data_IF_082612854450
#
_entry.id   IF_082612854450
#
_cell.length_a   1.000
_cell.length_b   1.000
_cell.length_c   1.000
_cell.angle_alpha   90.00
_cell.angle_beta   90.00
_cell.angle_gamma   90.00
#
_symmetry.space_group_name_H-M   'P 1'
#
loop_
_entity.id
_entity.type
_entity.pdbx_description
1 polymer ?
#
# COMPACT_ATOMS: atom_id res chain seq x y z
N UNK A 1 -56.33 42.94 54.00
CA UNK A 1 -56.60 43.32 52.48
C UNK A 1 -55.60 43.32 52.11
N UNK A 2 -54.70 42.01 51.40
CA UNK A 2 -53.49 42.22 50.74
C UNK A 2 -53.85 42.10 49.21
N UNK A 3 -53.02 43.09 48.12
CA UNK A 3 -52.97 43.42 46.98
C UNK A 3 -51.88 42.29 46.82
N UNK A 4 -52.15 41.54 45.70
CA UNK A 4 -51.59 40.06 45.21
C UNK A 4 -51.18 40.92 43.87
N UNK A 5 -50.30 40.87 43.31
CA UNK A 5 -49.09 41.26 42.26
C UNK A 5 -49.16 39.68 41.58
N UNK A 6 -49.39 40.39 40.46
CA UNK A 6 -49.22 38.83 39.32
C UNK A 6 -48.54 39.03 39.01
N UNK A 7 -47.76 37.68 38.68
CA UNK A 7 -46.46 37.44 37.55
C UNK A 7 -46.95 37.23 36.40
N UNK A 8 -46.03 37.67 35.58
CA UNK A 8 -45.82 37.75 34.15
C UNK A 8 -44.93 36.66 34.00
N UNK A 9 -45.11 35.81 33.12
CA UNK A 9 -44.47 34.59 32.59
C UNK A 9 -43.55 35.64 31.11
N UNK A 10 -42.06 35.28 31.53
CA UNK A 10 -41.36 35.81 30.49
C UNK A 10 -41.61 34.98 28.93
N UNK A 11 -41.32 35.97 27.93
CA UNK A 11 -41.73 35.41 26.54
C UNK A 11 -40.19 34.07 26.67
N UNK A 12 -40.80 32.58 25.86
CA UNK A 12 -39.63 32.02 25.34
C UNK A 12 -38.48 32.89 24.58
N UNK A 13 -37.03 32.15 24.97
CA UNK A 13 -35.97 33.22 23.65
C UNK A 13 -35.91 31.84 22.76
N UNK A 14 -36.55 32.11 21.86
CA UNK A 14 -36.15 31.44 20.45
C UNK A 14 -34.96 31.65 20.06
N UNK A 15 -33.39 30.53 20.61
CA UNK A 15 -32.37 30.39 20.46
C UNK A 15 -32.51 29.78 18.97
N UNK A 16 -32.59 30.49 17.93
CA UNK A 16 -32.41 29.85 16.14
C UNK A 16 -30.77 29.66 16.60
N UNK A 17 -30.43 28.76 17.11
CA UNK A 17 -28.90 27.91 17.10
C UNK A 17 -28.95 27.17 16.28
N UNK A 18 -28.83 27.54 14.63
CA UNK A 18 -28.65 26.86 13.29
C UNK A 18 -27.56 26.12 13.95
N UNK A 19 -27.75 24.93 13.84
CA UNK A 19 -26.05 23.66 14.34
C UNK A 19 -25.54 24.45 13.05
N UNK A 20 -24.35 25.34 13.30
CA UNK A 20 -23.46 25.07 11.28
C UNK A 20 -22.82 23.63 12.09
N UNK A 21 -23.17 22.97 10.79
CA UNK A 21 -22.59 21.58 10.51
C UNK A 21 -21.32 22.00 10.07
N UNK A 22 -20.12 21.63 10.77
CA UNK A 22 -18.83 21.95 10.52
C UNK A 22 -19.05 20.33 9.62
N UNK A 23 -18.93 21.11 8.58
CA UNK A 23 -18.62 19.88 6.98
C UNK A 23 -17.16 19.95 6.94
N UNK A 24 -16.60 19.20 8.14
CA UNK A 24 -15.13 18.97 7.94
C UNK A 24 -14.88 18.31 6.53
N UNK A 25 -14.77 19.12 5.21
CA UNK A 25 -14.01 18.20 4.20
C UNK A 25 -12.62 17.43 4.86
N UNK A 26 -13.07 16.36 4.54
CA UNK A 26 -12.07 15.39 4.94
C UNK A 26 -11.53 15.29 3.88
N UNK A 27 -9.93 16.10 4.24
CA UNK A 27 -8.85 15.97 3.44
C UNK A 27 -8.53 14.70 2.63
N UNK A 28 -8.32 14.43 1.86
CA UNK A 28 -8.25 13.75 0.83
C UNK A 28 -7.27 12.58 2.12
N UNK A 29 -7.29 11.18 2.36
CA UNK A 29 -6.59 10.41 2.85
C UNK A 29 -4.99 10.22 2.29
N UNK A 30 -4.15 10.52 3.03
CA UNK A 30 -2.75 10.38 2.07
C UNK A 30 -2.42 9.15 2.88
N UNK A 31 -1.62 8.64 1.51
CA UNK A 31 -1.06 7.15 1.44
C UNK A 31 0.26 7.77 1.55
N UNK A 32 1.41 7.36 2.17
CA UNK A 32 2.94 7.94 2.02
C UNK A 32 3.70 6.06 2.52
N UNK A 33 4.87 6.52 2.27
CA UNK A 33 6.07 4.88 2.12
C UNK A 33 7.30 5.93 3.38
N UNK A 34 7.32 4.72 4.40
CA UNK A 34 8.53 5.02 5.14
C UNK A 34 9.51 3.62 4.70
N UNK A 35 11.06 3.83 4.91
CA UNK A 35 11.88 2.86 5.29
C UNK A 35 11.09 2.13 6.17
N UNK A 36 11.60 0.41 6.17
CA UNK A 36 11.11 -0.07 7.48
C UNK A 36 12.69 -0.12 8.24
N UNK A 37 12.44 -0.27 9.81
CA UNK A 37 13.36 -0.32 10.13
C UNK A 37 13.21 -1.74 11.34
N UNK A 38 14.30 -1.99 11.97
CA UNK A 38 14.39 -3.03 12.69
C UNK A 38 13.39 -3.31 14.06
N UNK A 39 12.98 -1.68 14.17
CA UNK A 39 11.37 -1.69 15.64
C UNK A 39 10.53 -1.80 14.81
N UNK A 40 9.87 -2.27 13.97
CA UNK A 40 8.95 -2.83 12.77
C UNK A 40 8.64 -3.84 12.88
N UNK A 41 9.82 -4.84 13.04
CA UNK A 41 9.65 -6.11 12.93
C UNK A 41 8.72 -6.81 14.07
N UNK A 42 8.36 -6.59 14.97
CA UNK A 42 7.24 -7.08 16.13
C UNK A 42 5.77 -7.06 15.04
N UNK A 43 5.51 -5.79 14.54
CA UNK A 43 4.62 -5.30 14.20
C UNK A 43 4.45 -6.24 13.07
N UNK A 44 5.31 -5.72 12.27
CA UNK A 44 5.30 -7.44 10.98
C UNK A 44 4.91 -8.85 10.99
N UNK A 45 5.65 -9.37 11.91
CA UNK A 45 5.39 -10.49 12.76
C UNK A 45 3.78 -10.62 13.19
N UNK A 46 3.14 -9.75 13.66
CA UNK A 46 1.68 -10.01 13.86
C UNK A 46 1.09 -9.66 12.33
N UNK A 47 1.17 -8.61 11.51
CA UNK A 47 0.44 -8.46 9.98
C UNK A 47 0.83 -9.72 8.98
N UNK A 48 1.80 -10.42 8.55
CA UNK A 48 2.11 -11.17 8.02
C UNK A 48 1.06 -12.37 8.64
N UNK A 49 0.98 -12.83 9.76
CA UNK A 49 0.32 -14.27 10.34
C UNK A 49 -1.60 -13.92 10.54
N UNK A 50 -1.68 -12.40 10.23
CA UNK A 50 -3.20 -12.42 9.76
C UNK A 50 -3.90 -13.20 8.76
N UNK A 51 -5.14 -14.02 8.84
CA UNK A 51 -5.28 -14.96 7.84
C UNK A 51 -5.82 -14.40 6.71
N UNK A 52 -6.13 -13.01 6.18
CA UNK A 52 -6.37 -12.86 5.28
C UNK A 52 -4.96 -11.87 4.30
N UNK A 53 -4.10 -12.70 4.98
CA UNK A 53 -2.29 -12.02 4.44
C UNK A 53 -1.50 -13.26 4.20
N UNK A 54 -1.74 -14.30 5.24
CA UNK A 54 -1.38 -15.98 5.03
C UNK A 54 -1.25 -16.80 4.24
N UNK A 55 -3.05 -16.67 3.74
CA UNK A 55 -3.89 -17.08 2.10
C UNK A 55 -3.50 -16.72 0.91
N UNK A 56 -1.76 -15.58 1.09
CA UNK A 56 -1.49 -15.06 -0.46
C UNK A 56 0.32 -15.30 -0.19
N UNK A 57 0.71 -15.64 0.84
CA UNK A 57 1.75 -15.02 1.35
C UNK A 57 2.51 -16.58 2.08
N UNK A 58 2.28 -18.12 1.25
CA UNK A 58 3.32 -19.41 1.43
C UNK A 58 2.38 -19.88 2.02
N UNK A 59 0.82 -19.66 3.06
CA UNK A 59 -0.05 -20.48 3.93
C UNK A 59 0.63 -20.75 5.16
N UNK A 60 2.06 -20.25 5.62
CA UNK A 60 2.93 -20.46 6.88
C UNK A 60 2.50 -19.24 7.59
N UNK A 61 2.82 -19.84 9.14
CA UNK A 61 2.58 -18.59 10.08
C UNK A 61 3.82 -18.69 10.89
N UNK A 62 5.02 -17.89 10.12
CA UNK A 62 6.80 -17.48 10.70
C UNK A 62 6.57 -17.06 12.16
N UNK A 63 7.34 -17.88 13.29
CA UNK A 63 7.27 -17.45 14.47
C UNK A 63 8.31 -16.40 14.50
N UNK A 64 8.25 -15.39 15.26
CA UNK A 64 9.04 -14.08 15.24
C UNK A 64 10.52 -14.11 14.98
N UNK A 65 11.29 -15.38 15.51
CA UNK A 65 12.73 -15.15 15.09
C UNK A 65 12.83 -15.62 13.83
N UNK A 66 11.95 -16.36 12.70
CA UNK A 66 12.01 -16.28 11.51
C UNK A 66 11.77 -15.21 10.84
N UNK A 67 11.05 -14.74 11.37
CA UNK A 67 10.50 -12.89 10.54
C UNK A 67 12.00 -11.95 10.91
N UNK A 68 12.60 -12.27 11.80
CA UNK A 68 13.49 -11.52 11.98
C UNK A 68 15.06 -12.00 11.50
N UNK A 69 15.27 -13.35 11.21
CA UNK A 69 16.57 -13.74 10.62
C UNK A 69 16.13 -13.48 9.28
N UNK A 70 14.59 -13.16 8.39
CA UNK A 70 14.37 -12.83 7.31
C UNK A 70 14.19 -11.98 6.68
N UNK A 71 13.67 -10.87 7.34
CA UNK A 71 13.71 -9.28 7.44
C UNK A 71 14.87 -8.04 7.77
N UNK A 72 15.39 -8.93 8.79
CA UNK A 72 16.52 -8.23 9.38
C UNK A 72 17.83 -7.52 8.19
N UNK A 73 18.02 -8.59 7.29
CA UNK A 73 19.39 -8.52 6.56
C UNK A 73 18.63 -7.96 5.23
N UNK A 74 17.37 -7.60 5.45
CA UNK A 74 17.14 -6.02 3.88
C UNK A 74 16.67 -5.21 4.97
N UNK A 75 16.49 -4.72 6.13
CA UNK A 75 16.58 -3.81 6.89
C UNK A 75 17.80 -3.09 7.02
N UNK A 76 18.73 -3.96 7.39
CA UNK A 76 20.12 -3.29 7.09
C UNK A 76 21.05 -3.59 5.65
N UNK A 77 20.37 -3.96 4.47
CA UNK A 77 20.56 -3.56 3.33
C UNK A 77 21.61 -4.61 2.66
N UNK A 78 21.55 -5.62 3.48
CA UNK A 78 22.65 -6.83 3.14
C UNK A 78 21.73 -7.60 1.61
N UNK A 79 20.67 -7.37 1.13
CA UNK A 79 20.24 -8.11 0.21
C UNK A 79 19.85 -7.29 -0.75
N UNK A 80 19.16 -7.14 -1.90
CA UNK A 80 18.88 -6.50 -3.48
C UNK A 80 17.24 -6.51 -2.83
N UNK A 81 16.58 -6.57 -1.71
CA UNK A 81 15.41 -5.96 -0.96
C UNK A 81 15.06 -5.02 -0.69
N UNK A 82 14.17 -4.06 -0.57
CA UNK A 82 14.36 -3.22 -0.12
C UNK A 82 12.50 -3.02 1.24
N UNK A 83 12.76 -3.05 1.90
CA UNK A 83 11.14 -2.95 2.60
C UNK A 83 10.67 -1.45 3.07
N UNK A 84 9.43 -1.56 3.44
CA UNK A 84 8.86 -0.46 3.58
C UNK A 84 7.36 -0.42 4.82
N UNK A 85 7.05 0.30 5.22
CA UNK A 85 5.73 0.60 6.09
C UNK A 85 5.39 1.24 5.05
N UNK A 86 3.71 1.14 4.50
CA UNK A 86 3.09 2.03 4.31
C UNK A 86 2.04 2.96 5.61
N UNK A 87 1.98 4.28 5.34
CA UNK A 87 1.54 4.92 6.59
C UNK A 87 -0.24 5.51 5.71
N UNK A 88 -1.05 5.92 6.72
CA UNK A 88 -2.42 6.19 5.92
C UNK A 88 -2.34 7.01 7.38
N UNK A 89 -2.37 8.63 6.64
CA UNK A 89 -2.79 9.45 7.72
C UNK A 89 -1.46 9.34 8.64
N UNK A 90 -0.30 8.76 8.50
CA UNK A 90 0.41 9.01 9.58
C UNK A 90 0.65 8.03 10.20
N UNK A 91 -0.42 6.96 10.02
CA UNK A 91 -0.13 5.80 11.06
C UNK A 91 0.17 4.64 10.27
N UNK A 92 1.15 3.41 10.76
CA UNK A 92 1.31 2.24 9.82
C UNK A 92 0.25 1.23 9.51
N UNK A 93 -0.17 1.04 8.07
CA UNK A 93 -1.70 0.34 8.11
C UNK A 93 -1.05 -0.82 7.01
N UNK A 94 0.39 -0.87 6.03
CA UNK A 94 0.42 -1.57 5.19
C UNK A 94 1.69 -1.99 5.20
N UNK A 95 2.47 -3.36 4.60
CA UNK A 95 3.60 -3.55 4.02
C UNK A 95 3.77 -3.27 2.83
N UNK A 96 5.09 -2.90 2.53
CA UNK A 96 5.77 -2.94 0.73
C UNK A 96 6.93 -3.87 0.77
N UNK A 97 7.28 -4.01 -0.06
CA UNK A 97 8.91 -4.44 -0.76
C UNK A 97 9.05 -4.20 -2.14
N UNK A 98 10.26 -3.67 -2.49
CA UNK A 98 11.03 -4.04 -3.89
C UNK A 98 11.84 -4.33 -3.76
N UNK A 99 12.70 -5.09 -5.43
CA UNK A 99 13.67 -5.95 -4.84
C UNK A 99 14.35 -5.61 -6.40
N UNK A 100 15.27 -5.87 -6.82
CA UNK A 100 15.77 -5.40 -8.07
C UNK A 100 16.02 -7.43 -8.42
N UNK A 101 15.09 -7.51 -9.60
CA UNK A 101 14.88 -8.94 -10.35
C UNK A 101 15.77 -9.57 -11.14
N UNK A 102 16.79 -8.62 -11.54
CA UNK A 102 18.02 -9.65 -12.24
C UNK A 102 18.83 -10.08 -11.20
N UNK A 103 18.40 -11.61 -11.37
CA UNK A 103 19.31 -12.27 -10.45
C UNK A 103 18.70 -12.38 -8.80
N UNK A 104 17.56 -12.65 -8.77
CA UNK A 104 16.78 -12.65 -7.38
C UNK A 104 16.93 -14.45 -7.37
N UNK A 105 17.14 -14.90 -7.87
CA UNK A 105 17.65 -16.66 -7.86
C UNK A 105 16.27 -17.72 -8.00
N UNK A 106 16.49 -19.15 -7.10
CA UNK A 106 15.89 -19.62 -6.75
C UNK A 106 13.90 -19.79 -7.32
N UNK A 107 14.23 -19.63 -8.91
CA UNK A 107 13.71 -19.74 -10.10
C UNK A 107 12.66 -18.55 -10.05
N UNK A 108 13.22 -17.58 -9.42
CA UNK A 108 12.24 -15.80 -9.79
C UNK A 108 13.28 -15.62 -10.81
N UNK A 109 12.52 -14.90 -11.99
CA UNK A 109 12.54 -14.33 -12.91
C UNK A 109 14.36 -14.19 -13.65
N UNK A 110 14.64 -15.86 -13.46
CA UNK A 110 15.30 -16.25 -14.56
C UNK A 110 15.83 -15.51 -15.88
N UNK A 111 14.88 -15.16 -16.26
CA UNK A 111 14.77 -14.65 -18.05
C UNK A 111 15.37 -13.29 -17.82
N UNK A 112 15.22 -12.49 -16.91
CA UNK A 112 15.09 -11.34 -16.56
C UNK A 112 17.23 -10.74 -16.80
N UNK A 113 16.98 -9.40 -17.43
CA UNK A 113 18.65 -9.13 -17.79
C UNK A 113 18.65 -7.48 -17.93
N UNK A 114 17.48 -7.16 -17.81
CA UNK A 114 17.92 -5.65 -17.48
C UNK A 114 17.88 -5.32 -16.06
N UNK A 115 19.17 -4.83 -15.54
CA UNK A 115 19.27 -4.67 -13.97
C UNK A 115 18.12 -3.10 -14.09
N UNK A 116 17.71 -2.58 -14.56
CA UNK A 116 16.87 -1.44 -13.99
C UNK A 116 15.39 -2.36 -13.23
N UNK A 117 14.96 -3.31 -13.98
CA UNK A 117 13.92 -3.85 -13.42
C UNK A 117 13.39 -4.10 -11.98
N UNK A 118 12.70 -3.67 -11.42
CA UNK A 118 11.98 -3.86 -9.85
C UNK A 118 11.17 -5.00 -9.88
N UNK A 119 11.53 -6.01 -9.00
CA UNK A 119 9.84 -6.70 -8.63
C UNK A 119 9.51 -5.68 -7.35
N UNK A 120 8.00 -6.19 -6.94
CA UNK A 120 7.22 -5.44 -5.71
C UNK A 120 6.48 -6.55 -5.38
N UNK A 121 5.75 -6.47 -3.80
CA UNK A 121 4.91 -7.25 -2.80
C UNK A 121 4.10 -5.75 -2.41
N UNK A 122 2.92 -6.21 -2.19
CA UNK A 122 2.21 -5.32 -0.97
C UNK A 122 1.50 -6.36 -0.32
N UNK A 123 0.86 -5.24 1.10
CA UNK A 123 -0.09 -6.53 1.72
C UNK A 123 -0.25 -4.76 2.75
N UNK A 124 -1.70 -4.96 2.76
CA UNK A 124 -2.48 -4.65 3.73
C UNK A 124 -2.92 -5.43 5.26
N UNK A 125 -2.13 -4.48 6.01
CA UNK A 125 -2.71 -5.19 7.39
C UNK A 125 -3.48 -5.62 8.25
N UNK A 126 -4.68 -4.45 7.82
CA UNK A 126 -6.04 -4.32 8.57
C UNK A 126 -7.21 -4.68 7.63
N UNK A 127 -7.55 -5.86 7.55
CA UNK A 127 -8.62 -6.38 6.84
C UNK A 127 -9.60 -5.74 6.30
N UNK A 128 -10.40 -4.71 7.52
CA UNK A 128 -11.66 -3.34 7.62
C UNK A 128 -11.00 -2.39 6.78
N UNK A 129 -9.49 -2.37 6.10
CA UNK A 129 -9.02 -1.56 5.14
C UNK A 129 -8.96 -2.17 3.58
N UNK A 130 -9.07 -3.16 3.67
CA UNK A 130 -9.42 -3.91 2.10
C UNK A 130 -10.58 -3.01 1.71
N UNK A 131 -10.53 -3.27 -0.09
CA UNK A 131 -11.45 -2.49 -0.78
C UNK A 131 -12.01 -1.25 -1.02
N UNK A 132 -11.24 -0.60 0.16
CA UNK A 132 -11.72 0.55 0.40
C UNK A 132 -10.63 1.83 -0.64
N UNK A 133 -10.28 1.45 -1.93
CA UNK A 133 -9.22 1.97 -2.77
C UNK A 133 -7.92 2.35 -2.23
N UNK A 134 -7.48 1.65 -0.86
CA UNK A 134 -5.91 2.30 -0.36
C UNK A 134 -4.84 1.06 -0.83
N UNK A 135 -5.28 -0.20 -1.29
CA UNK A 135 -3.88 -0.79 -1.71
C UNK A 135 -3.78 0.13 -3.22
N UNK A 136 -4.62 0.14 -4.08
CA UNK A 136 -4.23 0.73 -5.15
C UNK A 136 -3.56 2.35 -5.02
N UNK A 137 -3.62 2.88 -3.95
CA UNK A 137 -2.71 4.19 -3.55
C UNK A 137 -1.42 4.05 -2.94
N UNK A 138 -1.51 2.82 -2.44
CA UNK A 138 -0.38 2.51 -1.58
C UNK A 138 0.35 1.97 -2.98
N UNK A 139 -0.09 1.03 -4.04
CA UNK A 139 0.39 0.48 -5.19
C UNK A 139 1.26 1.97 -5.96
N UNK A 140 0.37 2.95 -6.35
CA UNK A 140 0.68 4.24 -7.12
C UNK A 140 2.12 4.68 -6.03
N UNK A 141 1.89 5.07 -4.54
CA UNK A 141 2.88 5.86 -4.13
C UNK A 141 4.29 4.64 -3.93
N UNK A 142 4.28 3.84 -4.19
CA UNK A 142 5.43 2.65 -4.23
C UNK A 142 6.04 2.69 -6.24
N UNK A 143 4.91 2.73 -6.89
CA UNK A 143 5.32 3.03 -8.22
C UNK A 143 5.85 4.37 -8.46
N UNK A 144 5.62 5.65 -7.74
CA UNK A 144 6.05 6.98 -8.38
C UNK A 144 7.28 6.70 -7.10
N UNK A 145 7.74 6.30 -6.00
CA UNK A 145 8.85 5.98 -5.46
C UNK A 145 9.79 5.60 -6.01
N UNK A 146 9.89 4.24 -6.86
CA UNK A 146 10.64 3.50 -7.35
C UNK A 146 10.43 4.15 -9.11
N UNK A 147 10.32 5.23 -9.31
CA UNK A 147 10.26 5.35 -10.62
C UNK A 147 10.83 7.06 -10.61
N UNK A 148 11.09 7.57 -9.19
CA UNK A 148 11.95 8.64 -9.05
C UNK A 148 13.58 8.37 -9.21
N UNK A 149 13.90 7.17 -9.15
CA UNK A 149 15.65 6.15 -9.48
C UNK A 149 15.04 6.72 -11.21
N UNK A 150 15.80 7.41 -11.70
CA UNK A 150 15.64 7.60 -13.12
C UNK A 150 16.25 6.23 -13.74
N UNK A 151 17.20 5.30 -12.75
CA UNK A 151 17.50 3.66 -13.46
C UNK A 151 17.00 2.56 -13.31
N UNK A 152 15.54 2.67 -12.59
CA UNK A 152 14.72 1.74 -12.61
C UNK A 152 13.83 2.03 -14.01
N UNK A 153 13.47 1.03 -15.21
CA UNK A 153 13.13 1.26 -16.26
C UNK A 153 11.85 0.29 -16.64
N UNK A 154 11.16 -0.23 -15.69
CA UNK A 154 10.19 -0.88 -15.38
C UNK A 154 9.36 -1.84 -13.94
N UNK A 155 8.48 -1.72 -13.37
CA UNK A 155 7.54 -2.16 -12.57
C UNK A 155 7.36 -3.90 -12.76
N UNK A 156 7.63 -4.40 -11.99
CA UNK A 156 6.50 -6.42 -12.20
C UNK A 156 5.88 -6.67 -10.98
N UNK A 157 5.52 -7.37 -11.18
CA UNK A 157 4.54 -8.42 -10.56
C UNK A 157 3.53 -9.29 -10.84
N UNK A 158 3.31 -10.27 -9.90
CA UNK A 158 3.09 -11.56 -10.16
C UNK A 158 1.67 -11.97 -9.38
N UNK A 159 0.86 -11.95 -9.14
CA UNK A 159 -0.10 -12.02 -8.39
C UNK A 159 -0.74 -13.52 -8.64
N UNK A 160 -1.07 -14.35 -8.21
CA UNK A 160 -1.92 -15.71 -8.00
C UNK A 160 -3.13 -15.53 -9.61
N UNK A 161 -3.61 -15.97 -10.14
CA UNK A 161 -4.49 -15.42 -10.81
C UNK A 161 -6.03 -15.66 -10.39
N UNK A 162 -6.38 -15.96 -9.02
CA UNK A 162 -7.77 -16.04 -8.42
C UNK A 162 -7.61 -14.90 -7.13
N UNK A 163 -6.47 -14.24 -7.26
CA UNK A 163 -6.63 -12.95 -6.74
C UNK A 163 -7.20 -11.72 -7.08
N UNK A 164 -8.23 -11.84 -7.73
CA UNK A 164 -8.76 -10.78 -8.42
C UNK A 164 -8.83 -9.57 -8.08
N UNK A 165 -9.00 -9.29 -6.52
CA UNK A 165 -9.05 -8.36 -5.88
C UNK A 165 -7.33 -7.78 -6.24
N UNK A 166 -6.26 -8.37 -5.66
CA UNK A 166 -4.72 -8.08 -6.55
C UNK A 166 -4.58 -7.18 -7.84
N UNK A 167 -5.00 -8.11 -8.80
CA UNK A 167 -4.90 -7.40 -10.26
C UNK A 167 -5.69 -6.53 -10.70
N UNK A 168 -7.11 -6.15 -10.03
CA UNK A 168 -7.79 -5.05 -10.28
C UNK A 168 -7.02 -4.01 -9.50
N UNK A 169 -6.22 -3.77 -8.63
CA UNK A 169 -5.78 -3.13 -7.77
C UNK A 169 -4.39 -2.35 -8.91
N UNK A 170 -3.44 -3.68 -9.09
CA UNK A 170 -2.99 -3.64 -10.16
C UNK A 170 -3.12 -2.75 -11.15
N UNK A 171 -4.11 -2.78 -12.10
CA UNK A 171 -4.17 -2.61 -13.24
C UNK A 171 -4.67 -1.17 -12.67
N UNK A 172 -5.48 -0.83 -11.91
CA UNK A 172 -6.24 0.93 -11.53
C UNK A 172 -4.49 1.55 -10.97
N UNK A 173 -3.56 0.99 -11.15
CA UNK A 173 -2.37 1.68 -10.65
C UNK A 173 -1.01 1.22 -11.72
N UNK A 174 -1.65 1.48 -12.62
CA UNK A 174 -1.20 1.26 -14.24
C UNK A 174 -0.12 0.12 -14.63
N UNK A 175 -0.62 -0.78 -14.10
CA UNK A 175 0.12 -2.51 -14.58
C UNK A 175 -0.88 -3.02 -15.32
N UNK A 176 -0.34 -3.48 -16.40
CA UNK A 176 -1.02 -3.98 -17.52
C UNK A 176 -0.97 -5.76 -17.50
N UNK A 177 -1.60 -6.81 -17.38
CA UNK A 177 -1.02 -8.19 -17.68
C UNK A 177 -0.65 -8.51 -18.46
N UNK A 178 -0.05 -9.12 -18.90
CA UNK A 178 1.33 -9.29 -20.15
C UNK A 178 1.22 -11.22 -20.58
N UNK A 179 1.27 -12.34 -19.53
CA UNK A 179 0.71 -13.40 -19.66
C UNK A 179 0.35 -14.55 -18.16
N UNK A 180 0.00 -15.32 -18.37
CA UNK A 180 0.35 -16.33 -17.63
C UNK A 180 1.79 -16.88 -17.40
N UNK A 181 2.18 -17.29 -16.28
CA UNK A 181 3.80 -18.05 -15.56
C UNK A 181 3.74 -18.98 -14.87
N UNK A 182 4.30 -19.36 -14.59
CA UNK A 182 4.34 -20.21 -13.52
C UNK A 182 5.90 -20.00 -12.74
N UNK A 183 5.77 -19.50 -11.02
CA UNK A 183 6.41 -19.44 -10.58
C UNK A 183 6.90 -20.25 -9.34
N UNK A 184 8.03 -20.01 -8.32
CA UNK A 184 8.02 -20.95 -7.17
C UNK A 184 7.38 -20.90 -6.62
N UNK A 185 6.05 -20.27 -6.30
CA UNK A 185 4.81 -20.26 -5.54
C UNK A 185 4.07 -20.99 -6.25
N UNK A 186 4.20 -21.03 -7.43
CA UNK A 186 2.74 -21.56 -8.54
C UNK A 186 2.88 -20.70 -9.17
N UNK A 187 0.97 -20.72 -10.09
CA UNK A 187 0.86 -20.30 -11.03
C UNK A 187 -0.08 -18.86 -10.96
N UNK A 188 0.75 -17.39 -11.82
CA UNK A 188 0.83 -15.91 -11.80
C UNK A 188 0.57 -15.62 -12.97
N UNK A 189 -0.27 -14.12 -12.65
CA UNK A 189 -0.39 -13.47 -14.04
C UNK A 189 0.69 -12.38 -13.90
N UNK A 190 1.79 -12.75 -14.84
CA UNK A 190 3.01 -11.39 -15.10
C UNK A 190 2.24 -10.40 -15.31
N UNK A 191 2.23 -8.97 -14.68
CA UNK A 191 1.87 -7.75 -15.07
C UNK A 191 2.89 -7.13 -14.71
N UNK A 192 3.06 -5.98 -15.69
CA UNK A 192 4.48 -4.74 -15.96
C UNK A 192 3.60 -3.35 -16.06
N UNK A 193 4.02 -2.52 -15.15
CA UNK A 193 4.16 -1.15 -15.19
C UNK A 193 5.55 -0.53 -16.28
N UNK A 194 5.30 -0.01 -16.56
CA UNK A 194 6.31 0.64 -17.47
C UNK A 194 6.87 2.21 -17.14
N UNK A 195 7.44 2.66 -17.07
CA UNK A 195 8.46 4.09 -17.04
C UNK A 195 7.02 5.12 -18.03
N UNK A 196 6.39 6.17 -17.40
CA UNK A 196 6.18 6.72 -18.50
C UNK A 196 6.87 7.34 -18.98
N UNK A 197 6.93 7.67 -20.75
CA UNK A 197 7.83 7.93 -21.42
C UNK A 197 7.61 9.73 -21.44
N UNK A 198 8.78 10.26 -21.32
CA UNK A 198 8.73 12.04 -20.83
C UNK A 198 7.85 12.51 -22.17
N UNK A 199 6.51 12.89 -21.71
CA UNK A 199 5.97 13.88 -22.77
C UNK A 199 6.76 14.87 -23.76
N UNK A 200 6.81 14.57 -24.94
CA UNK A 200 7.43 15.32 -25.86
C UNK A 200 6.56 16.66 -25.69
N UNK A 201 7.16 17.59 -25.14
CA UNK A 201 6.52 19.09 -25.27
C UNK A 201 7.07 19.55 -26.79
N UNK A 202 5.94 19.01 -27.63
CA UNK A 202 5.73 19.77 -29.24
C UNK A 202 6.14 21.20 -28.57
N UNK A 203 6.93 21.70 -29.11
CA UNK A 203 7.20 23.19 -29.07
C UNK A 203 6.08 23.56 -30.40
N UNK A 204 5.34 24.19 -29.87
CA UNK A 204 4.66 24.81 -30.77
C UNK A 204 5.28 26.36 -32.01
N UNK A 205 5.29 26.17 -32.47
CA UNK A 205 5.95 26.75 -33.18
C UNK A 205 4.76 27.43 -34.35
#
# INVERSE_FOLDING_TARGET
RGTSKGWRPWPPLMSNVRPHENQRRMSPRSVTLRLMTAHDLPMLHEWINRPHIVQWWGGERPSFQEVQEHYLPWVLGKENVTPYIGLLDGEPFAYAQSYVALGSGDGWWEDETDPGVRGMDVSIAQPELLDKGLGTSLVRALVELLFADPRVTKLQIDPAPHNLRAIRCYEKAGFRQVKQIVTPDGPAVYMLCERPSPVSSRSAA
#
